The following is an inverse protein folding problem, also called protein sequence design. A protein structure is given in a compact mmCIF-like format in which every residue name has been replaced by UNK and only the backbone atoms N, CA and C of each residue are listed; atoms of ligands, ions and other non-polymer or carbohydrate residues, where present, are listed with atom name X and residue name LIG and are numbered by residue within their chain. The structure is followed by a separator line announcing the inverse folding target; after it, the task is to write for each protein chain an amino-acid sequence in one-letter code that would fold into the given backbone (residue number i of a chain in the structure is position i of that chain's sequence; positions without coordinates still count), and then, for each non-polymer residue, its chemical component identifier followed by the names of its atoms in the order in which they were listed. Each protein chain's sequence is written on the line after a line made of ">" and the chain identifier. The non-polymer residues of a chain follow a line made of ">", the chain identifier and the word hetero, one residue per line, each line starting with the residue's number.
data_IF_670600262035
#
_entry.id   IF_670600262035
#
_cell.length_a   1.000
_cell.length_b   1.000
_cell.length_c   1.000
_cell.angle_alpha   90.00
_cell.angle_beta   90.00
_cell.angle_gamma   90.00
#
_symmetry.space_group_name_H-M   'P 1'
#
loop_
_entity.id
_entity.type
_entity.pdbx_description
1 polymer ?
#
# COMPACT_ATOMS: atom_id res chain seq x y z
N UNK A 1 12.41 7.86 -9.21
CA UNK A 1 10.91 6.89 -8.37
C UNK A 1 11.25 5.66 -9.93
N UNK A 2 10.73 4.16 -9.81
CA UNK A 2 10.94 3.57 -10.46
C UNK A 2 10.05 2.49 -10.13
N UNK A 3 9.20 3.21 -10.07
CA UNK A 3 7.60 2.49 -9.98
C UNK A 3 6.78 2.34 -11.30
N UNK A 4 6.24 1.24 -11.92
CA UNK A 4 5.73 1.01 -12.79
C UNK A 4 4.20 0.22 -12.83
N UNK A 5 3.22 0.86 -13.33
CA UNK A 5 1.94 0.42 -12.89
C UNK A 5 1.75 -0.65 -14.17
N UNK A 6 0.96 -1.68 -13.78
CA UNK A 6 0.84 -2.57 -15.15
C UNK A 6 -0.33 -2.93 -14.76
N UNK A 7 -1.11 -2.37 -16.29
CA UNK A 7 -2.83 -2.89 -16.69
C UNK A 7 -3.29 -3.88 -15.69
N UNK A 8 -2.46 -4.59 -16.38
CA UNK A 8 -2.90 -6.04 -16.20
C UNK A 8 -1.92 -7.39 -15.69
N UNK A 9 -1.65 -7.74 -14.40
CA UNK A 9 -1.19 -9.22 -14.06
C UNK A 9 -1.90 -10.19 -13.49
N UNK A 10 -1.39 -11.28 -15.34
CA UNK A 10 -2.32 -12.63 -14.74
C UNK A 10 -0.86 -13.45 -14.48
N UNK A 11 -1.27 -14.21 -13.49
CA UNK A 11 -0.99 -15.52 -12.91
C UNK A 11 -1.18 -16.67 -13.88
N UNK A 12 0.04 -17.30 -14.25
CA UNK A 12 0.59 -18.34 -15.10
C UNK A 12 1.31 -19.40 -14.60
N UNK A 13 1.09 -20.43 -14.62
CA UNK A 13 2.09 -21.79 -14.61
C UNK A 13 3.09 -21.98 -15.74
N UNK A 14 4.10 -22.71 -16.10
CA UNK A 14 5.13 -23.42 -16.83
C UNK A 14 4.18 -24.72 -17.10
N UNK A 15 3.98 -25.18 -18.38
CA UNK A 15 2.80 -26.24 -18.55
C UNK A 15 4.05 -27.05 -19.78
N UNK A 16 3.72 -28.17 -20.27
CA UNK A 16 3.90 -28.87 -21.43
C UNK A 16 3.69 -27.83 -22.27
N UNK A 17 4.41 -28.26 -23.79
CA UNK A 17 3.29 -28.25 -25.06
C UNK A 17 2.34 -28.42 -25.15
N UNK A 18 1.71 -29.58 -24.75
CA UNK A 18 0.31 -30.73 -25.09
C UNK A 18 -0.80 -30.00 -24.25
N UNK A 19 -0.73 -29.79 -23.04
CA UNK A 19 -1.53 -29.01 -21.85
C UNK A 19 -2.31 -27.62 -22.91
N UNK A 20 -3.65 -28.17 -22.81
CA UNK A 20 -4.80 -27.43 -22.97
C UNK A 20 -4.81 -26.05 -22.92
N UNK A 21 -4.73 -24.67 -23.71
CA UNK A 21 -4.57 -23.48 -23.93
C UNK A 21 -3.01 -23.23 -23.12
N UNK A 22 -1.96 -24.43 -23.40
CA UNK A 22 -0.56 -23.62 -23.67
C UNK A 22 0.27 -22.39 -24.78
N UNK A 23 0.55 -21.58 -24.16
CA UNK A 23 0.92 -20.51 -24.78
C UNK A 23 2.39 -20.36 -25.03
N UNK A 24 3.16 -20.67 -26.14
CA UNK A 24 4.50 -20.83 -26.22
C UNK A 24 5.21 -19.42 -25.77
N UNK A 25 6.44 -19.28 -25.03
CA UNK A 25 6.76 -18.16 -25.04
C UNK A 25 8.63 -18.20 -25.34
N UNK A 26 9.28 -17.58 -26.05
CA UNK A 26 10.56 -17.34 -26.10
C UNK A 26 11.19 -16.27 -25.71
N UNK A 27 12.23 -16.28 -25.06
CA UNK A 27 13.11 -15.44 -24.24
C UNK A 27 14.38 -15.42 -24.86
N UNK A 28 14.55 -14.05 -25.03
CA UNK A 28 16.34 -13.91 -25.52
C UNK A 28 16.86 -13.45 -24.31
N UNK A 29 17.95 -14.25 -23.94
CA UNK A 29 18.70 -14.31 -23.19
C UNK A 29 20.06 -13.25 -23.47
N UNK A 30 20.15 -12.26 -23.70
CA UNK A 30 21.08 -11.28 -24.04
C UNK A 30 21.64 -11.28 -25.14
N UNK A 31 22.79 -10.85 -25.78
CA UNK A 31 23.34 -10.66 -27.19
C UNK A 31 23.85 -11.49 -27.60
N UNK A 32 24.28 -12.79 -26.64
CA UNK A 32 24.95 -13.71 -27.09
C UNK A 32 24.42 -15.50 -27.05
N UNK A 33 23.02 -15.18 -25.82
CA UNK A 33 22.37 -16.45 -25.21
C UNK A 33 21.44 -17.17 -26.38
N UNK A 34 21.72 -18.29 -26.42
CA UNK A 34 20.49 -19.28 -27.03
C UNK A 34 19.46 -19.03 -26.40
N UNK A 35 18.07 -18.84 -27.12
CA UNK A 35 16.90 -18.40 -27.41
C UNK A 35 15.89 -19.63 -26.33
N UNK A 36 16.02 -18.94 -25.18
CA UNK A 36 14.91 -20.33 -23.90
C UNK A 36 13.80 -20.17 -24.87
N UNK A 37 12.98 -21.43 -25.04
CA UNK A 37 12.04 -20.90 -25.01
C UNK A 37 10.94 -22.19 -24.07
N UNK A 38 10.20 -21.47 -23.73
CA UNK A 38 9.04 -22.32 -22.78
C UNK A 38 7.67 -22.13 -23.06
N UNK A 39 6.27 -23.00 -22.50
CA UNK A 39 5.13 -22.73 -22.52
C UNK A 39 4.49 -22.54 -21.58
N UNK A 40 3.66 -21.82 -21.01
CA UNK A 40 2.85 -21.45 -20.08
C UNK A 40 1.40 -21.58 -20.45
N UNK A 41 0.81 -21.76 -19.43
CA UNK A 41 -0.83 -21.09 -19.43
C UNK A 41 -1.30 -20.24 -18.18
N UNK A 42 -2.58 -19.68 -18.64
CA UNK A 42 -2.59 -18.69 -17.64
C UNK A 42 -3.57 -19.49 -15.74
N UNK A 43 -3.45 -19.48 -15.24
CA UNK A 43 -4.09 -19.80 -13.53
C UNK A 43 -5.68 -19.69 -13.95
N UNK A 44 -6.52 -21.06 -14.29
CA UNK A 44 -7.55 -20.51 -14.17
C UNK A 44 -8.20 -21.36 -12.49
N UNK A 45 -9.36 -20.90 -11.77
CA UNK A 45 -10.22 -20.84 -10.93
C UNK A 45 -10.78 -22.53 -11.12
N UNK A 46 -10.45 -23.08 -12.15
CA UNK A 46 -11.06 -24.29 -12.60
C UNK A 46 -9.61 -25.58 -12.33
N UNK A 47 -8.67 -25.46 -12.74
CA UNK A 47 -7.47 -25.80 -12.54
C UNK A 47 -7.06 -26.74 -10.94
N UNK A 48 -7.15 -25.25 -10.09
CA UNK A 48 -6.31 -25.68 -8.47
C UNK A 48 -8.02 -26.09 -7.65
N UNK A 49 -8.44 -27.00 -7.65
CA UNK A 49 -9.44 -27.62 -7.01
C UNK A 49 -9.17 -27.17 -5.56
N UNK A 50 -7.84 -27.01 -5.63
CA UNK A 50 -7.22 -26.89 -3.97
C UNK A 50 -7.19 -25.20 -3.81
N UNK A 51 -7.22 -24.21 -3.95
CA UNK A 51 -7.29 -23.16 -3.80
C UNK A 51 -9.07 -22.44 -3.98
N UNK A 52 -9.34 -21.82 -2.84
CA UNK A 52 -10.56 -21.02 -2.60
C UNK A 52 -10.94 -20.40 -3.64
N UNK A 53 -12.43 -20.60 -4.07
CA UNK A 53 -12.83 -20.17 -5.51
C UNK A 53 -12.76 -18.29 -5.52
N UNK A 54 -12.87 -17.70 -4.49
CA UNK A 54 -12.02 -16.16 -4.22
C UNK A 54 -10.77 -16.02 -4.52
N UNK A 55 -9.86 -16.65 -4.92
CA UNK A 55 -8.54 -16.08 -4.91
C UNK A 55 -9.08 -16.09 -6.55
N UNK A 56 -8.08 -14.70 -6.71
CA UNK A 56 -8.04 -14.48 -8.35
C UNK A 56 -6.93 -14.17 -8.49
N UNK A 57 -6.76 -14.68 -10.37
CA UNK A 57 -5.77 -14.57 -10.65
C UNK A 57 -4.64 -13.79 -11.59
N UNK A 58 -6.20 -12.55 -11.58
CA UNK A 58 -5.66 -11.32 -12.54
C UNK A 58 -6.15 -10.29 -11.97
N UNK A 59 -5.19 -9.69 -11.87
CA UNK A 59 -4.84 -8.13 -11.30
C UNK A 59 -4.86 -7.04 -11.73
N UNK A 60 -5.85 -6.63 -11.86
CA UNK A 60 -5.87 -4.87 -12.66
C UNK A 60 -5.26 -3.97 -11.78
N UNK A 61 -4.13 -3.18 -12.32
CA UNK A 61 -3.11 -2.26 -12.18
C UNK A 61 -2.49 -2.63 -10.95
N UNK A 62 -2.17 -3.64 -11.32
CA UNK A 62 -0.75 -4.06 -10.54
C UNK A 62 0.66 -3.08 -10.21
N UNK A 63 1.16 -2.99 -9.28
CA UNK A 63 2.27 -1.99 -8.99
C UNK A 63 3.30 -2.84 -8.91
N UNK A 64 4.34 -2.72 -9.44
CA UNK A 64 6.04 -3.32 -9.91
C UNK A 64 6.37 -2.46 -9.11
N UNK A 65 7.35 -2.89 -8.31
CA UNK A 65 8.99 -2.28 -7.36
C UNK A 65 10.19 -2.67 -8.22
N UNK A 66 10.75 -1.63 -9.00
CA UNK A 66 11.80 -1.84 -9.96
C UNK A 66 12.68 -1.19 -8.98
N UNK A 67 13.78 -1.70 -9.54
CA UNK A 67 15.14 -1.27 -9.20
C UNK A 67 15.90 -0.05 -9.99
N UNK A 68 17.07 0.54 -9.93
CA UNK A 68 17.88 1.41 -10.96
C UNK A 68 17.67 1.22 -12.00
N UNK A 69 17.74 0.09 -12.15
CA UNK A 69 17.97 -0.61 -13.84
C UNK A 69 16.73 -0.98 -14.48
N UNK A 70 15.70 -0.35 -13.94
CA UNK A 70 14.03 -1.07 -14.40
C UNK A 70 14.09 -2.63 -14.26
N UNK A 71 15.37 -3.23 -13.76
CA UNK A 71 14.39 -4.82 -13.37
C UNK A 71 13.45 -4.80 -12.01
N UNK A 72 12.64 -5.47 -12.17
CA UNK A 72 11.69 -5.95 -10.88
C UNK A 72 12.28 -6.48 -9.53
N UNK A 73 12.02 -5.85 -8.55
CA UNK A 73 12.87 -6.24 -7.25
C UNK A 73 11.62 -7.37 -7.18
N UNK A 74 12.06 -8.68 -6.98
CA UNK A 74 11.16 -9.67 -7.11
C UNK A 74 11.00 -10.29 -5.52
N UNK A 75 11.84 -9.96 -4.40
CA UNK A 75 10.80 -10.35 -3.21
C UNK A 75 9.89 -9.31 -3.11
N UNK A 76 10.00 -7.54 -3.20
CA UNK A 76 9.27 -7.12 -3.01
C UNK A 76 7.52 -7.47 -3.88
N UNK A 77 7.87 -7.78 -4.88
CA UNK A 77 6.77 -7.75 -5.53
C UNK A 77 5.86 -8.78 -5.39
N UNK A 78 6.76 -9.86 -4.92
CA UNK A 78 5.91 -11.61 -4.51
C UNK A 78 5.40 -10.80 -2.82
N UNK A 79 5.84 -10.03 -2.15
CA UNK A 79 5.62 -9.53 -0.93
C UNK A 79 3.91 -9.09 -1.51
N UNK A 80 4.09 -7.87 -2.26
CA UNK A 80 2.58 -7.33 -2.99
C UNK A 80 1.58 -8.32 -3.68
N UNK A 81 1.85 -9.57 -4.36
CA UNK A 81 0.97 -10.36 -4.74
C UNK A 81 0.64 -11.07 -3.54
N UNK A 82 1.46 -11.98 -2.73
CA UNK A 82 0.97 -12.13 -1.05
C UNK A 82 -0.13 -12.00 -0.50
N UNK A 83 -0.59 -10.81 -0.45
CA UNK A 83 -0.82 -9.69 0.40
C UNK A 83 -2.39 -9.90 -0.69
N UNK A 84 -2.19 -9.37 -1.97
CA UNK A 84 -3.18 -9.50 -2.66
C UNK A 84 -4.35 -10.39 -3.26
N UNK A 85 -3.21 -11.74 -3.02
CA UNK A 85 -4.29 -13.10 -3.13
C UNK A 85 -5.05 -13.14 -1.69
N UNK A 86 -4.53 -12.74 -0.40
CA UNK A 86 -5.34 -12.71 0.68
C UNK A 86 -6.55 -12.15 1.11
N UNK A 87 -6.65 -11.09 -0.19
CA UNK A 87 -7.91 -10.09 0.02
C UNK A 87 -8.71 -10.27 -1.24
N UNK A 88 -10.06 -10.88 -1.02
CA UNK A 88 -11.15 -11.04 -1.91
C UNK A 88 -11.52 -9.71 -2.88
N UNK A 89 -11.10 -8.76 -2.20
CA UNK A 89 -11.86 -7.15 -3.17
C UNK A 89 -10.99 -6.37 -2.66
N UNK A 90 -9.59 -6.81 -3.44
CA UNK A 90 -8.45 -5.86 -2.85
C UNK A 90 -8.81 -3.90 -3.81
N UNK A 91 -8.79 -3.46 -2.59
CA UNK A 91 -8.28 -1.67 -3.15
C UNK A 91 -6.94 -1.98 -3.45
N UNK A 92 -6.87 -1.88 -4.91
CA UNK A 92 -5.49 -1.30 -5.86
C UNK A 92 -4.84 -0.16 -5.26
N UNK A 93 -5.41 0.76 -4.61
CA UNK A 93 -4.66 1.48 -4.24
C UNK A 93 -3.90 2.09 -2.72
N UNK A 94 -4.10 0.43 -2.12
CA UNK A 94 -3.59 0.24 -0.77
C UNK A 94 -2.23 -0.08 -1.80
N UNK A 95 -2.11 -1.28 -2.21
CA UNK A 95 -0.86 -1.92 -2.99
C UNK A 95 -0.20 -0.93 -3.47
N UNK A 96 -0.86 0.31 -4.29
CA UNK A 96 0.01 1.11 -4.80
C UNK A 96 0.77 1.98 -4.19
N UNK A 97 0.43 2.37 -2.65
CA UNK A 97 1.29 2.71 -1.56
C UNK A 97 2.08 2.23 -1.07
N UNK A 98 1.91 0.55 -1.02
CA UNK A 98 2.86 -0.43 -0.14
C UNK A 98 4.00 -0.05 -1.33
N UNK A 99 4.13 -0.31 -2.39
CA UNK A 99 4.73 -0.42 -3.55
C UNK A 99 6.02 0.49 -3.40
N UNK A 100 4.92 2.26 -3.40
CA UNK A 100 5.67 3.31 -3.02
C UNK A 100 6.49 3.54 -2.19
N UNK A 101 6.03 2.99 -0.89
CA UNK A 101 6.75 2.68 0.41
C UNK A 101 8.07 1.89 -0.24
N UNK A 102 7.54 0.90 -0.42
CA UNK A 102 9.07 -0.41 -0.57
C UNK A 102 10.12 0.41 -1.79
N UNK A 103 9.80 1.02 -3.12
CA UNK A 103 10.60 1.47 -4.08
C UNK A 103 11.49 2.68 -3.12
N UNK A 104 11.19 3.40 -2.30
CA UNK A 104 11.53 4.08 -1.50
C UNK A 104 12.59 4.11 -0.58
N UNK A 105 12.35 2.82 0.42
CA UNK A 105 13.12 1.88 0.70
C UNK A 105 14.02 1.05 -0.17
N UNK A 106 13.80 0.49 -1.06
CA UNK A 106 14.63 0.09 -2.32
C UNK A 106 15.94 1.09 -2.91
N UNK A 107 15.59 2.89 -2.86
CA UNK A 107 16.31 3.59 -2.98
C UNK A 107 16.90 3.83 -1.95
N UNK A 108 16.87 3.47 -0.90
CA UNK A 108 17.56 4.39 0.28
C UNK A 108 18.36 3.12 0.39
N UNK A 109 18.59 1.64 0.53
CA UNK A 109 18.96 0.30 0.27
C UNK A 109 20.22 0.10 -0.60
N UNK A 110 19.87 0.80 -2.23
CA UNK A 110 21.27 0.94 -3.71
C UNK A 110 21.81 2.50 -2.95
N UNK A 111 21.23 3.47 -2.71
CA UNK A 111 21.97 4.75 -2.49
C UNK A 111 23.20 4.57 -1.31
N UNK A 112 23.16 3.40 -0.85
CA UNK A 112 23.84 3.33 0.82
C UNK A 112 24.69 2.42 0.85
N UNK A 113 24.23 1.43 -0.56
CA UNK A 113 24.90 0.23 -0.82
C UNK A 113 24.95 -0.93 0.51
N UNK A 114 23.32 -0.63 0.75
CA UNK A 114 22.55 -2.27 2.11
C UNK A 114 22.49 -3.42 1.53
N UNK A 115 22.95 -4.42 1.96
CA UNK A 115 21.98 -5.91 1.76
C UNK A 115 21.30 -5.50 3.17
N UNK A 116 20.05 -5.81 2.37
CA UNK A 116 18.90 -5.71 3.11
C UNK A 116 18.52 -7.34 3.63
N UNK A 117 19.31 -8.28 3.30
CA UNK A 117 18.99 -9.46 3.94
C UNK A 117 20.40 -9.46 5.20
N UNK A 118 21.58 -8.93 5.20
CA UNK A 118 22.32 -8.92 6.38
C UNK A 118 21.75 -7.84 7.54
N UNK A 119 21.88 -8.81 8.45
CA UNK A 119 21.28 -8.35 9.95
C UNK A 119 22.63 -8.62 10.82
N UNK A 120 23.25 -8.05 11.35
CA UNK A 120 24.55 -7.52 12.11
C UNK A 120 24.12 -7.62 13.65
N UNK A 121 25.22 -8.20 14.30
CA UNK A 121 24.82 -7.89 15.88
C UNK A 121 24.91 -6.61 16.32
N UNK A 122 25.72 -5.67 15.73
CA UNK A 122 24.98 -4.00 16.35
C UNK A 122 23.94 -3.66 15.14
N UNK A 123 23.10 -3.47 16.25
CA UNK A 123 21.83 -2.77 15.83
C UNK A 123 21.45 -1.86 15.01
N UNK A 124 22.64 -0.79 15.09
CA UNK A 124 22.49 0.30 14.09
C UNK A 124 23.05 0.53 12.47
N UNK A 125 23.54 -1.42 12.18
CA UNK A 125 24.14 -0.99 11.13
C UNK A 125 23.20 -2.13 10.49
N UNK A 126 21.81 -2.45 11.16
CA UNK A 126 20.88 -3.28 10.62
C UNK A 126 20.03 -2.62 9.47
N UNK A 127 19.69 -3.07 8.02
CA UNK A 127 18.88 -2.48 7.26
C UNK A 127 17.71 -1.43 7.88
N UNK A 128 17.08 -2.38 8.70
CA UNK A 128 15.99 -1.72 9.30
C UNK A 128 15.99 -0.46 10.79
N UNK A 129 17.19 -0.14 11.15
CA UNK A 129 17.39 0.26 12.10
C UNK A 129 18.25 2.02 11.43
N UNK A 130 18.89 1.29 10.14
CA UNK A 130 19.62 2.47 9.60
C UNK A 130 18.48 3.46 8.77
N UNK A 131 17.16 2.71 8.18
CA UNK A 131 16.15 3.14 7.50
C UNK A 131 15.17 3.99 8.15
N UNK A 132 15.17 3.51 9.63
CA UNK A 132 14.36 4.11 10.90
C UNK A 132 14.90 5.40 10.81
N UNK A 133 16.73 5.56 11.02
CA UNK A 133 17.10 6.67 10.90
C UNK A 133 16.92 7.74 9.70
N UNK A 134 17.05 7.14 9.10
CA UNK A 134 16.64 7.92 8.01
C UNK A 134 15.32 8.78 7.60
N UNK A 135 14.47 8.17 7.97
CA UNK A 135 13.24 8.61 7.80
C UNK A 135 12.91 9.69 8.91
N UNK A 136 13.60 9.51 10.18
CA UNK A 136 13.75 10.28 11.10
C UNK A 136 14.59 11.82 10.53
N UNK A 137 16.02 11.70 10.41
CA UNK A 137 16.54 12.94 9.71
C UNK A 137 15.37 13.35 8.60
N UNK A 138 14.61 12.95 7.88
CA UNK A 138 14.25 13.57 6.97
C UNK A 138 12.89 14.17 7.17
N UNK A 139 12.34 13.80 8.18
CA UNK A 139 11.41 14.64 9.18
C UNK A 139 11.51 15.58 9.95
N UNK A 140 12.95 15.44 9.74
CA UNK A 140 13.58 16.34 10.94
C UNK A 140 14.25 17.67 10.07
N UNK A 141 14.53 17.20 8.92
CA UNK A 141 14.82 17.86 7.88
C UNK A 141 13.93 18.79 7.24
N UNK A 142 12.45 18.69 7.27
CA UNK A 142 11.08 18.77 6.68
C UNK A 142 10.88 18.76 5.48
N UNK A 143 11.68 17.79 5.02
CA UNK A 143 11.30 16.71 3.42
C UNK A 143 10.26 16.10 3.35
N UNK A 144 10.26 15.19 4.75
CA UNK A 144 9.30 14.41 4.57
C UNK A 144 8.20 14.39 6.22
N UNK A 145 6.85 14.64 5.60
CA UNK A 145 6.25 14.16 6.42
C UNK A 145 5.87 13.42 7.49
N UNK A 146 5.47 13.51 8.99
CA UNK A 146 5.94 12.49 10.11
C UNK A 146 4.55 11.47 9.73
N UNK A 147 3.67 11.67 9.25
CA UNK A 147 2.80 10.12 8.76
C UNK A 147 2.99 9.79 7.95
N UNK A 148 3.79 9.95 6.68
CA UNK A 148 4.44 9.38 5.34
C UNK A 148 5.41 8.46 6.18
N UNK A 149 6.48 9.27 7.22
CA UNK A 149 7.12 8.29 7.94
C UNK A 149 6.63 7.00 8.47
N UNK A 150 5.90 7.57 9.08
CA UNK A 150 5.12 6.60 9.67
C UNK A 150 4.90 5.31 8.99
N UNK A 151 4.37 5.91 7.96
CA UNK A 151 3.58 4.95 7.05
C UNK A 151 4.51 3.85 5.98
N UNK A 152 5.77 3.98 5.68
CA UNK A 152 6.80 3.83 5.00
C UNK A 152 7.39 3.19 5.98
N UNK A 153 7.69 3.20 7.40
CA UNK A 153 7.99 1.99 8.17
C UNK A 153 7.65 1.40 8.83
N UNK A 154 6.08 1.34 8.44
CA UNK A 154 5.00 0.21 8.86
C UNK A 154 5.05 -0.45 7.66
N UNK A 155 5.21 -0.30 6.50
CA UNK A 155 5.23 -0.97 5.40
C UNK A 155 6.56 -2.20 5.37
N UNK A 156 7.99 -1.30 5.84
CA UNK A 156 9.10 -2.09 5.79
C UNK A 156 9.24 -3.14 7.05
N UNK A 157 8.27 -2.99 8.38
CA UNK A 157 8.38 -3.66 9.07
C UNK A 157 6.99 -5.04 8.57
N UNK A 158 6.01 -4.49 8.20
CA UNK A 158 5.31 -5.55 7.75
C UNK A 158 5.96 -6.78 6.79
N UNK A 159 6.91 -6.13 5.83
CA UNK A 159 7.55 -6.65 4.52
C UNK A 159 8.67 -7.79 5.17
N UNK A 160 9.24 -7.22 6.50
CA UNK A 160 10.62 -7.61 6.63
C UNK A 160 9.20 -9.31 7.61
N UNK A 161 8.57 -9.12 8.81
CA UNK A 161 7.87 -9.68 9.04
C UNK A 161 7.23 -11.22 7.94
N UNK A 162 6.93 -10.57 6.91
CA UNK A 162 6.58 -11.57 5.55
C UNK A 162 7.46 -12.22 5.06
N UNK A 163 8.46 -11.76 4.82
CA UNK A 163 10.00 -12.57 4.80
C UNK A 163 10.88 -13.66 5.62
N UNK A 164 10.59 -13.00 6.82
CA UNK A 164 10.80 -14.36 8.13
C UNK A 164 9.53 -15.54 8.02
N UNK A 165 9.00 -15.00 8.28
CA UNK A 165 7.40 -16.07 8.05
C UNK A 165 7.29 -16.70 6.94
N UNK A 166 7.96 -16.52 5.49
CA UNK A 166 7.90 -16.97 4.76
C UNK A 166 9.51 -17.80 4.75
N UNK A 167 10.39 -17.44 5.19
CA UNK A 167 11.56 -18.19 5.35
C UNK A 167 12.44 -18.17 4.38
N UNK A 168 12.15 -16.42 4.07
CA UNK A 168 12.77 -16.03 2.33
C UNK A 168 14.20 -15.54 3.17
N UNK A 169 14.09 -15.43 4.45
CA UNK A 169 15.57 -14.80 5.05
C UNK A 169 15.75 -15.33 6.44
N UNK A 170 17.13 -15.95 6.94
CA UNK A 170 16.93 -16.03 8.27
C UNK A 170 17.77 -15.18 8.80
N UNK A 171 17.75 -14.20 9.44
CA UNK A 171 18.49 -13.14 10.22
C UNK A 171 19.17 -13.97 10.99
N UNK A 172 20.65 -13.54 11.35
CA UNK A 172 21.52 -13.88 12.02
C UNK A 172 21.36 -13.40 13.31
N UNK A 173 20.47 -12.06 13.79
CA UNK A 173 20.22 -11.42 14.73
C UNK A 173 19.08 -11.09 14.12
N UNK A 174 18.21 -10.90 15.36
CA UNK A 174 16.55 -10.13 15.30
C UNK A 174 16.04 -9.07 14.82
N UNK A 175 15.47 -8.70 13.81
CA UNK A 175 14.87 -7.62 12.83
C UNK A 175 14.87 -6.57 13.41
N UNK A 176 14.38 -5.95 14.95
CA UNK A 176 14.12 -5.03 16.08
C UNK A 176 13.42 -6.28 17.08
N UNK A 177 13.07 -5.15 18.20
CA UNK A 177 12.78 -5.11 19.44
C UNK A 177 11.57 -5.61 19.40
N UNK A 178 10.53 -6.22 19.76
CA UNK A 178 9.13 -6.62 19.97
C UNK A 178 8.73 -5.81 21.52
N UNK A 179 7.85 -5.33 21.40
CA UNK A 179 7.34 -5.22 22.82
C UNK A 179 5.56 -5.13 22.97
N UNK A 180 5.05 -5.68 23.69
CA UNK A 180 3.59 -5.96 23.84
C UNK A 180 2.80 -4.31 24.06
N UNK A 181 1.83 -4.00 23.74
CA UNK A 181 1.28 -2.76 24.13
C UNK A 181 -0.71 -4.04 23.83
N UNK A 182 -1.14 -3.32 25.08
CA UNK A 182 -3.11 -3.44 25.42
C UNK A 182 -3.57 -2.06 24.93
N UNK A 183 -4.09 -2.23 23.85
CA UNK A 183 -5.10 -1.30 23.53
C UNK A 183 -6.70 -1.57 24.18
N UNK A 184 -7.38 -0.80 25.22
CA UNK A 184 -8.04 -1.07 25.49
C UNK A 184 -9.17 -0.09 24.77
N UNK A 185 -10.86 -0.79 24.31
CA UNK A 185 -11.12 0.22 23.42
C UNK A 185 -12.68 -0.39 24.43
N UNK A 186 -13.76 0.58 24.69
CA UNK A 186 -15.13 0.48 25.02
C UNK A 186 -15.82 0.14 23.51
N UNK A 187 -16.99 -1.25 23.21
CA UNK A 187 -18.23 -0.93 22.59
C UNK A 187 -19.17 -0.21 22.91
N UNK A 188 -19.81 -0.17 21.59
CA UNK A 188 -21.00 0.69 21.71
C UNK A 188 -21.79 0.60 22.94
N UNK A 189 -22.04 -0.28 23.72
CA UNK A 189 -23.03 -1.04 24.80
C UNK A 189 -21.85 -1.04 26.08
N UNK A 190 -21.09 -0.04 25.99
CA UNK A 190 -19.90 -0.24 27.26
C UNK A 190 -19.08 -1.12 27.94
N UNK A 191 -19.17 -2.47 27.04
CA UNK A 191 -18.33 -3.33 27.54
C UNK A 191 -16.87 -2.70 26.98
N UNK A 192 -15.41 -2.71 28.10
CA UNK A 192 -14.23 -2.57 27.59
C UNK A 192 -13.84 -3.82 27.18
N UNK A 193 -12.85 -3.67 25.98
CA UNK A 193 -12.23 -4.93 25.63
C UNK A 193 -10.63 -4.64 25.53
N UNK A 194 -9.62 -5.25 25.46
CA UNK A 194 -8.22 -5.42 25.33
C UNK A 194 -7.90 -6.11 24.40
N UNK A 195 -7.46 -5.54 23.02
CA UNK A 195 -6.27 -5.81 22.18
C UNK A 195 -4.96 -5.84 22.07
N UNK A 196 -4.15 -6.71 22.77
CA UNK A 196 -2.76 -7.04 22.39
C UNK A 196 -2.73 -6.91 21.68
N UNK A 197 -1.20 -5.56 21.26
CA UNK A 197 -0.54 -5.48 19.80
C UNK A 197 0.63 -5.19 19.98
N UNK A 198 1.46 -6.27 19.38
CA UNK A 198 3.06 -6.30 19.13
C UNK A 198 3.63 -5.10 18.59
N UNK A 199 4.07 -4.08 18.98
CA UNK A 199 4.39 -3.02 18.91
C UNK A 199 5.92 -3.03 18.55
N UNK A 200 7.08 -2.05 17.72
CA UNK A 200 8.29 -2.63 17.56
C UNK A 200 9.38 -0.93 17.90
N UNK A 201 10.36 -1.21 18.31
CA UNK A 201 11.03 0.16 18.65
C UNK A 201 12.10 1.21 17.61
N UNK A 202 11.67 0.21 16.13
CA UNK A 202 11.58 0.99 15.21
C UNK A 202 10.52 1.78 14.72
N UNK A 203 9.20 1.45 15.07
CA UNK A 203 7.99 2.13 15.00
C UNK A 203 8.13 3.97 14.87
N UNK A 204 7.49 4.42 13.93
CA UNK A 204 7.60 5.95 14.24
C UNK A 204 6.22 6.55 14.95
N UNK A 205 6.79 7.02 15.75
CA UNK A 205 5.29 8.03 16.43
C UNK A 205 5.50 9.01 16.22
N UNK A 206 4.81 9.45 15.34
CA UNK A 206 4.24 11.27 14.62
C UNK A 206 4.15 11.85 16.18
N UNK A 207 4.02 12.95 16.52
CA UNK A 207 3.82 14.28 17.70
C UNK A 207 2.21 14.07 17.02
N UNK A 208 1.56 13.77 18.15
CA UNK A 208 -0.12 14.35 17.43
C UNK A 208 0.50 16.32 17.79
N UNK A 209 0.47 16.95 16.56
CA UNK A 209 -0.12 17.83 16.86
C UNK A 209 -1.82 18.26 17.11
N UNK A 210 -2.57 18.14 18.17
CA UNK A 210 -3.19 18.45 18.66
C UNK A 210 -2.96 19.95 19.20
N UNK A 211 -4.04 21.20 18.05
CA UNK A 211 -3.68 22.15 17.96
C UNK A 211 -4.95 22.26 18.64
N UNK A 212 -5.38 22.41 20.09
CA UNK A 212 -6.88 22.41 20.17
C UNK A 212 -7.74 23.89 19.99
N UNK A 213 -7.10 25.24 19.50
CA UNK A 213 -7.63 25.69 18.57
C UNK A 213 -8.11 26.09 17.23
N UNK A 214 -7.46 24.46 16.58
CA UNK A 214 -7.91 24.45 15.31
C UNK A 214 -9.66 23.80 15.12
N UNK A 215 -10.26 24.84 14.90
CA UNK A 215 -11.62 23.97 14.44
C UNK A 215 -11.83 23.04 13.47
N UNK A 216 -10.92 22.27 13.20
CA UNK A 216 -10.85 20.97 12.03
C UNK A 216 -11.24 19.69 12.88
N UNK A 217 -11.96 19.00 12.23
CA UNK A 217 -12.50 17.66 12.33
C UNK A 217 -11.63 16.88 11.35
N UNK A 218 -10.69 16.36 11.82
CA UNK A 218 -9.78 14.89 10.95
C UNK A 218 -11.11 13.61 10.75
N UNK A 219 -11.27 13.65 9.49
CA UNK A 219 -11.99 12.44 8.97
C UNK A 219 -11.56 12.53 7.30
N UNK A 220 -10.26 12.51 7.68
CA UNK A 220 -9.32 11.97 6.23
C UNK A 220 -9.04 13.43 5.89
N UNK A 221 -8.41 14.28 6.54
CA UNK A 221 -7.72 15.30 6.10
C UNK A 221 -8.31 16.02 7.13
N UNK A 222 -7.60 17.72 7.20
CA UNK A 222 -8.22 18.86 8.08
C UNK A 222 -9.59 19.30 7.55
N UNK A 223 -10.74 19.19 8.06
CA UNK A 223 -11.62 19.66 7.32
C UNK A 223 -12.71 20.79 8.20
N UNK A 224 -12.83 22.29 7.79
CA UNK A 224 -13.42 22.53 8.56
C UNK A 224 -15.02 22.98 7.75
N UNK A 225 -16.01 22.33 8.77
CA UNK A 225 -17.12 23.53 7.97
C UNK A 225 -17.45 24.27 7.90
N UNK A 226 -18.07 24.75 6.77
CA UNK A 226 -18.02 25.76 6.25
C UNK A 226 -19.40 26.90 6.96
N UNK A 227 -18.99 28.04 7.47
CA UNK A 227 -19.48 28.78 7.91
C UNK A 227 -21.24 29.16 7.13
N UNK A 228 -22.04 29.84 7.96
CA UNK A 228 -23.48 30.08 6.83
C UNK A 228 -23.25 31.60 6.01
N UNK A 229 -22.17 31.81 6.48
CA UNK A 229 -21.87 32.87 5.41
C UNK A 229 -20.93 32.13 3.94
N UNK A 230 -19.73 31.55 4.52
CA UNK A 230 -19.06 30.55 3.69
C UNK A 230 -19.89 29.33 2.33
N UNK A 231 -21.34 29.00 3.06
CA UNK A 231 -22.51 28.35 2.27
C UNK A 231 -22.86 29.31 1.45
N UNK A 232 -23.52 30.47 1.85
CA UNK A 232 -23.80 31.52 0.62
C UNK A 232 -22.82 32.03 -0.20
N UNK A 233 -21.75 32.28 0.04
CA UNK A 233 -20.86 32.47 -1.51
C UNK A 233 -20.93 31.52 -2.11
N UNK A 234 -20.82 30.36 -1.35
CA UNK A 234 -20.41 28.82 -2.13
C UNK A 234 -21.77 28.70 -3.44
N UNK A 235 -22.90 28.83 -2.46
CA UNK A 235 -24.16 28.84 -3.16
C UNK A 235 -24.15 29.91 -4.67
N UNK A 236 -24.04 31.50 -4.30
CA UNK A 236 -24.21 32.38 -5.38
C UNK A 236 -22.76 31.88 -6.43
N UNK A 237 -21.88 31.26 -6.08
CA UNK A 237 -20.81 30.87 -7.38
C UNK A 237 -21.57 30.05 -7.84
N UNK A 238 -22.28 29.08 -7.09
CA UNK A 238 -22.59 28.10 -8.24
C UNK A 238 -23.99 28.64 -9.31
N UNK A 239 -24.63 29.23 -8.80
CA UNK A 239 -25.39 30.34 -9.49
C UNK A 239 -24.92 30.95 -10.61
N UNK A 240 -23.59 31.62 -10.46
CA UNK A 240 -22.95 32.41 -11.62
C UNK A 240 -22.44 31.70 -12.40
N UNK A 241 -21.61 30.52 -11.80
CA UNK A 241 -21.37 29.17 -12.50
C UNK A 241 -22.37 28.46 -13.74
N UNK A 242 -23.49 28.66 -13.33
CA UNK A 242 -24.75 27.70 -14.35
C UNK A 242 -24.13 26.36 -14.92
N UNK A 243 -23.46 25.80 -13.87
CA UNK A 243 -23.36 24.25 -14.10
C UNK A 243 -24.20 23.58 -13.67
N UNK A 244 -25.37 22.74 -13.65
CA UNK A 244 -26.09 21.78 -13.59
C UNK A 244 -25.36 21.13 -12.34
N UNK A 245 -24.49 20.01 -13.28
CA UNK A 245 -23.46 19.26 -12.68
C UNK A 245 -23.25 19.60 -11.04
N UNK A 246 -22.31 20.66 -11.23
CA UNK A 246 -21.59 21.21 -10.00
C UNK A 246 -22.15 21.59 -9.34
N UNK A 247 -23.29 22.59 -9.78
CA UNK A 247 -24.97 22.71 -8.62
C UNK A 247 -25.28 21.66 -7.54
N UNK A 248 -25.24 20.39 -8.55
CA UNK A 248 -25.86 19.01 -7.93
C UNK A 248 -24.89 18.89 -6.81
N UNK A 249 -23.53 18.15 -7.67
CA UNK A 249 -22.33 17.91 -6.92
C UNK A 249 -22.21 18.41 -5.50
N UNK A 250 -22.01 19.66 -5.45
CA UNK A 250 -21.59 20.79 -4.42
C UNK A 250 -23.26 20.51 -3.14
N UNK A 251 -24.28 20.99 -3.81
CA UNK A 251 -25.57 20.26 -3.11
C UNK A 251 -25.47 19.71 -2.16
N UNK A 252 -25.22 17.99 -2.69
CA UNK A 252 -25.27 17.10 -1.89
C UNK A 252 -24.55 16.69 -1.19
N UNK A 253 -22.91 17.16 -1.50
CA UNK A 253 -21.94 17.46 -0.34
C UNK A 253 -22.23 17.71 0.70
N UNK A 254 -22.76 19.31 0.59
CA UNK A 254 -23.40 20.03 1.92
C UNK A 254 -24.36 19.92 3.11
N UNK A 255 -25.62 19.22 1.58
CA UNK A 255 -26.79 18.80 2.50
C UNK A 255 -26.61 17.12 3.33
N UNK A 256 -25.24 16.50 3.06
CA UNK A 256 -25.17 14.80 3.48
C UNK A 256 -23.96 14.93 4.50
N UNK A 257 -23.21 16.06 3.79
CA UNK A 257 -21.80 15.72 4.19
C UNK A 257 -20.72 14.69 3.73
N UNK A 258 -21.44 14.07 2.87
CA UNK A 258 -21.08 12.78 2.19
C UNK A 258 -19.51 13.53 1.51
N UNK A 259 -18.54 12.68 1.58
CA UNK A 259 -17.07 12.35 0.37
C UNK A 259 -17.19 12.81 -0.55
N UNK A 260 -16.64 13.94 -1.41
CA UNK A 260 -16.56 13.87 -2.45
C UNK A 260 -16.44 12.44 -3.33
N UNK A 261 -15.52 11.58 -3.15
CA UNK A 261 -16.03 10.07 -3.95
C UNK A 261 -16.89 9.41 -3.65
N UNK A 262 -18.01 10.02 -2.95
CA UNK A 262 -19.10 8.92 -2.45
C UNK A 262 -20.18 9.98 -3.34
N UNK A 263 -20.16 11.04 -3.61
CA UNK A 263 -21.32 12.15 -4.51
C UNK A 263 -20.54 11.76 -5.80
N UNK A 264 -19.78 11.71 -5.97
CA UNK A 264 -19.18 11.62 -7.89
C UNK A 264 -19.65 9.93 -8.04
N UNK A 265 -19.77 8.99 -7.07
CA UNK A 265 -19.94 7.43 -7.74
C UNK A 265 -21.29 7.30 -7.53
N UNK A 266 -22.30 8.23 -6.50
CA UNK A 266 -23.61 7.66 -6.44
C UNK A 266 -24.49 7.26 -7.66
N UNK A 267 -25.16 6.01 -7.07
CA UNK A 267 -25.53 5.51 -8.27
C UNK A 267 -27.00 5.99 -8.56
N UNK A 268 -28.00 6.24 -9.65
CA UNK A 268 -29.45 6.53 -9.73
C UNK A 268 -30.18 5.50 -8.84
N UNK A 269 -29.92 4.17 -8.89
CA UNK A 269 -30.88 3.04 -8.22
C UNK A 269 -31.21 3.51 -6.85
N UNK A 270 -30.07 4.22 -5.71
CA UNK A 270 -29.75 4.63 -4.51
C UNK A 270 -30.43 5.93 -4.00
N UNK A 271 -30.88 6.65 -5.10
CA UNK A 271 -31.80 7.59 -5.08
C UNK A 271 -33.26 6.90 -4.68
N UNK A 272 -33.99 6.74 -3.36
CA UNK A 272 -35.03 6.90 -3.90
C UNK A 272 -36.56 7.93 -3.73
#
# INVERSE_FOLDING_TARGET
>A
MSKLLLPILALSEVCDQNTPGAKKRSLAVGENAESTTYYYRPISSIDHQRRARWIRYDYNLFPVVLDRSGVPWDVANLYILSRLEGTPTPNMGTYASIAEDLSAYLGFLENEGIDFTLFLQRKLHRPTYRYHGELKFQVEACELAAPTAKRRMGTVIAFYRWLVGQELIKPAYPTWQESDRYINYMDARGFSKSKKIATTDISIKPRKQDDPFVETIDDGGKLKPLTGAEQEWLLEALINLENTEMSLVHLLALLTGARIQTVLTLRVRLLR
#
